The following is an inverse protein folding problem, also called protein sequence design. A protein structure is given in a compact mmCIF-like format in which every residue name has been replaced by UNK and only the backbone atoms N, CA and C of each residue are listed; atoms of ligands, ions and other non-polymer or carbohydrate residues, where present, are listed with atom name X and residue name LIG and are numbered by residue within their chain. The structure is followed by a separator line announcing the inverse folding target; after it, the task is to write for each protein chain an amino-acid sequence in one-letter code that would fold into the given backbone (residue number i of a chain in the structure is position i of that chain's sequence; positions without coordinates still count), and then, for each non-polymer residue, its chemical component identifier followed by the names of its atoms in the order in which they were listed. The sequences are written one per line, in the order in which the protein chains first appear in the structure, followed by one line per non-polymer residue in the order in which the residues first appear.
data_IF_792978131900
#
_entry.id   IF_792978131900
#
_cell.length_a   1.000
_cell.length_b   1.000
_cell.length_c   1.000
_cell.angle_alpha   90.00
_cell.angle_beta   90.00
_cell.angle_gamma   90.00
#
_symmetry.space_group_name_H-M   'P 1'
#
loop_
_entity.id
_entity.type
_entity.pdbx_description
1 polymer ?
#
# COMPACT_ATOMS: atom_id res chain seq x y z
N UNK A 1 -23.76 9.73 8.37
CA UNK A 1 -23.89 8.44 7.89
C UNK A 1 -23.74 9.03 6.34
N UNK A 2 -22.63 10.26 5.65
CA UNK A 2 -22.87 10.03 4.62
C UNK A 2 -21.30 9.58 3.77
N UNK A 3 -20.13 9.48 4.96
CA UNK A 3 -19.25 8.88 4.11
C UNK A 3 -19.26 7.55 3.71
N UNK A 4 -19.84 6.61 4.33
CA UNK A 4 -19.68 5.29 4.13
C UNK A 4 -19.90 4.47 3.08
N UNK A 5 -21.05 5.49 2.08
CA UNK A 5 -21.64 5.47 0.86
C UNK A 5 -20.79 5.29 -0.49
N UNK A 6 -20.57 6.49 0.49
CA UNK A 6 -19.22 7.09 -0.70
C UNK A 6 -17.79 6.32 -0.64
N UNK A 7 -17.56 5.40 0.22
CA UNK A 7 -16.62 4.54 -0.24
C UNK A 7 -17.27 3.01 -0.36
N UNK A 8 -18.38 3.16 -0.69
CA UNK A 8 -18.58 1.67 -0.80
C UNK A 8 -19.25 1.66 -2.39
N UNK A 9 -19.17 3.29 -2.88
CA UNK A 9 -18.71 3.25 -4.25
C UNK A 9 -17.93 3.17 -4.60
N UNK A 10 -16.74 4.13 -4.21
CA UNK A 10 -15.19 3.81 -4.82
C UNK A 10 -14.56 2.57 -4.39
N UNK A 11 -15.40 1.46 -3.27
CA UNK A 11 -14.81 -0.12 -3.69
C UNK A 11 -14.90 -0.56 -4.84
N UNK A 12 -16.81 -0.34 -4.94
CA UNK A 12 -17.15 -1.12 -6.00
C UNK A 12 -16.55 -0.48 -7.95
N UNK A 13 -16.38 0.65 -7.92
CA UNK A 13 -15.19 1.04 -8.97
C UNK A 13 -14.12 0.53 -8.79
N UNK A 14 -13.84 -0.10 -8.23
CA UNK A 14 -12.19 -0.88 -7.46
C UNK A 14 -12.74 -2.32 -8.05
N UNK A 15 -13.92 -2.61 -8.34
CA UNK A 15 -14.43 -4.12 -8.54
C UNK A 15 -14.19 -4.74 -7.22
N UNK A 16 -14.48 -4.19 -5.78
CA UNK A 16 -14.25 -5.27 -4.59
C UNK A 16 -15.63 -5.22 -3.99
N UNK A 17 -16.51 -6.42 -3.84
CA UNK A 17 -17.42 -6.64 -3.44
C UNK A 17 -17.46 -6.51 -1.82
N UNK A 18 -17.94 -5.49 -0.91
CA UNK A 18 -18.19 -4.86 0.01
C UNK A 18 -18.59 -6.16 1.01
N UNK A 19 -19.70 -7.35 0.87
CA UNK A 19 -20.35 -8.31 1.01
C UNK A 19 -19.17 -9.40 1.53
N UNK A 20 -17.94 -9.47 0.42
CA UNK A 20 -17.02 -10.49 0.91
C UNK A 20 -15.89 -9.72 1.80
N UNK A 21 -15.58 -8.82 2.90
CA UNK A 21 -14.68 -8.27 3.70
C UNK A 21 -15.25 -8.98 5.07
N UNK A 22 -14.28 -9.33 5.96
CA UNK A 22 -14.41 -9.36 7.26
C UNK A 22 -15.00 -8.55 8.12
N UNK A 23 -15.91 -8.62 9.13
CA UNK A 23 -15.59 -7.02 9.89
C UNK A 23 -14.13 -6.25 10.52
N UNK A 24 -13.37 -7.62 10.65
CA UNK A 24 -12.29 -6.85 11.30
C UNK A 24 -11.52 -5.53 9.75
N UNK A 25 -11.75 -5.95 8.63
CA UNK A 25 -11.30 -5.35 7.20
C UNK A 25 -12.41 -4.41 7.29
N UNK A 26 -13.45 -4.66 7.71
CA UNK A 26 -14.68 -3.12 7.75
C UNK A 26 -13.97 -2.02 8.61
N UNK A 27 -13.43 -2.51 9.97
CA UNK A 27 -13.55 -1.66 11.26
C UNK A 27 -11.78 -0.52 11.01
N UNK A 28 -11.13 -1.29 10.18
CA UNK A 28 -9.57 -0.96 9.37
C UNK A 28 -10.20 0.15 8.03
N UNK A 29 -11.05 -0.41 7.38
CA UNK A 29 -11.47 0.49 6.24
C UNK A 29 -12.29 2.00 6.61
N UNK A 30 -13.47 1.96 8.03
CA UNK A 30 -13.64 2.77 8.71
C UNK A 30 -12.98 3.72 9.11
N UNK A 31 -12.01 3.19 10.05
CA UNK A 31 -10.69 4.29 10.09
C UNK A 31 -9.91 5.07 9.56
N UNK A 32 -10.13 4.50 8.01
CA UNK A 32 -9.02 4.61 6.85
C UNK A 32 -10.06 5.91 6.34
N UNK A 33 -11.21 5.60 6.25
CA UNK A 33 -12.43 6.49 5.75
C UNK A 33 -12.11 7.42 6.26
N UNK A 34 -12.43 7.78 7.80
CA UNK A 34 -12.76 8.84 8.73
C UNK A 34 -10.86 9.98 8.23
N UNK A 35 -10.06 9.32 7.71
CA UNK A 35 -8.74 10.34 6.97
C UNK A 35 -8.79 10.77 5.48
N UNK A 36 -10.02 10.38 4.92
CA UNK A 36 -10.48 10.58 3.77
C UNK A 36 -11.35 11.69 3.44
N UNK A 37 -10.59 12.85 3.68
CA UNK A 37 -11.40 14.35 3.36
C UNK A 37 -12.22 14.50 2.50
N UNK A 38 -11.48 14.31 0.97
CA UNK A 38 -11.32 14.18 -0.67
C UNK A 38 -11.02 13.08 -1.11
N UNK A 39 -11.98 12.35 -1.86
CA UNK A 39 -11.91 10.77 -2.84
C UNK A 39 -11.22 10.60 -3.79
N UNK A 40 -11.37 12.12 -4.56
CA UNK A 40 -11.29 12.43 -6.14
C UNK A 40 -9.02 12.65 -5.77
N UNK A 41 -8.95 13.59 -4.57
CA UNK A 41 -7.82 13.55 -4.21
C UNK A 41 -6.85 12.52 -3.04
N UNK A 42 -7.41 12.05 -3.56
CA UNK A 42 -6.40 10.48 -2.17
C UNK A 42 -5.08 10.50 -2.52
N UNK A 43 -4.33 10.45 -1.53
CA UNK A 43 -2.70 9.82 -1.69
C UNK A 43 -2.87 8.45 -2.58
N UNK A 44 -1.96 8.52 -3.50
CA UNK A 44 -1.34 7.37 -4.09
C UNK A 44 -0.88 5.95 -3.02
N UNK A 45 -0.17 6.64 -1.70
CA UNK A 45 0.44 5.25 -0.94
C UNK A 45 -0.85 5.27 0.15
N UNK A 46 -1.80 6.15 0.09
CA UNK A 46 -2.59 5.53 1.01
C UNK A 46 -4.13 5.15 0.65
N UNK A 47 -4.26 5.25 -0.74
CA UNK A 47 -5.39 3.66 -1.84
C UNK A 47 -4.02 2.48 -1.77
N UNK A 48 -2.96 2.50 -1.73
CA UNK A 48 -2.01 1.23 -1.67
C UNK A 48 -1.90 0.65 -0.42
N UNK A 49 -2.24 1.17 0.53
CA UNK A 49 -2.25 0.61 1.91
C UNK A 49 -3.73 0.17 2.47
N UNK A 50 -4.61 0.87 1.72
CA UNK A 50 -6.42 0.49 1.94
C UNK A 50 -6.27 -0.96 1.28
N UNK A 51 -5.64 -1.03 -0.53
CA UNK A 51 -5.59 -2.26 -0.63
C UNK A 51 -4.68 -3.43 -0.19
N UNK A 52 -3.91 -2.91 -0.20
CA UNK A 52 -3.05 -3.91 1.27
C UNK A 52 -3.80 -4.19 2.59
N UNK A 53 -4.36 -3.52 3.25
CA UNK A 53 -5.34 -4.27 4.43
C UNK A 53 -6.17 -4.85 4.28
N UNK A 54 -7.21 -4.60 2.85
CA UNK A 54 -8.40 -5.16 2.08
C UNK A 54 -7.30 -7.18 1.15
N UNK A 55 -6.07 -6.78 1.35
CA UNK A 55 -5.45 -8.22 1.19
C UNK A 55 -5.57 -8.78 -0.43
N UNK A 56 -6.36 -7.13 -1.17
CA UNK A 56 -6.52 -7.64 -2.58
C UNK A 56 -4.99 -7.14 -3.02
N UNK A 57 -5.12 -8.67 -3.92
CA UNK A 57 -3.59 -8.47 -4.85
C UNK A 57 -3.52 -7.76 -5.78
N UNK A 58 -2.97 -6.31 -5.76
CA UNK A 58 -2.64 -5.43 -7.00
C UNK A 58 -1.88 -6.29 -7.86
N UNK A 59 -2.55 -6.82 -9.18
CA UNK A 59 -1.73 -6.78 -9.86
C UNK A 59 -0.69 -5.79 -11.06
N UNK A 60 0.31 -5.97 -11.29
CA UNK A 60 1.48 -5.75 -11.45
C UNK A 60 2.59 -5.04 -10.55
N UNK A 61 1.99 -5.00 -9.18
CA UNK A 61 3.47 -5.30 -8.12
C UNK A 61 4.33 -6.28 -8.24
N UNK A 62 4.83 -5.81 -9.59
CA UNK A 62 6.25 -6.73 -9.63
C UNK A 62 7.05 -5.93 -8.71
N UNK A 63 7.79 -6.26 -7.82
CA UNK A 63 8.90 -5.93 -6.87
C UNK A 63 10.12 -5.35 -7.99
N UNK A 64 9.88 -4.51 -8.45
CA UNK A 64 11.43 -3.93 -9.27
C UNK A 64 12.19 -3.98 -8.02
N UNK A 65 12.22 -4.77 -6.99
CA UNK A 65 13.81 -4.26 -6.46
C UNK A 65 14.97 -4.93 -7.36
N UNK A 66 15.64 -3.94 -7.42
CA UNK A 66 16.94 -3.67 -8.22
C UNK A 66 17.97 -4.67 -7.30
N UNK A 67 18.23 -6.12 -8.55
CA UNK A 67 18.77 -6.48 -7.14
C UNK A 67 20.41 -5.99 -7.24
N UNK A 68 20.62 -5.10 -6.08
CA UNK A 68 22.05 -5.17 -5.82
C UNK A 68 23.00 -6.19 -5.39
N UNK A 69 23.98 -5.85 -6.42
CA UNK A 69 25.01 -7.04 -6.25
C UNK A 69 26.18 -6.71 -4.96
N UNK A 70 25.66 -7.87 -4.06
CA UNK A 70 26.48 -8.28 -2.69
C UNK A 70 27.78 -7.42 -2.88
N UNK A 71 28.33 -7.25 -3.98
CA UNK A 71 30.08 -6.67 -3.94
C UNK A 71 29.60 -5.58 -4.72
N UNK A 72 28.68 -4.88 -5.59
CA UNK A 72 28.57 -3.55 -5.69
C UNK A 72 29.06 -2.23 -4.56
N UNK A 73 29.49 -1.19 -4.41
CA UNK A 73 29.29 0.14 -4.13
C UNK A 73 28.20 0.08 -3.29
N UNK A 74 27.91 0.71 -1.97
CA UNK A 74 26.73 0.66 -1.47
C UNK A 74 26.51 2.24 -1.73
N UNK A 75 25.05 2.15 -2.66
CA UNK A 75 24.08 3.47 -2.73
C UNK A 75 23.86 4.78 -1.59
N UNK A 76 23.99 3.79 -0.18
CA UNK A 76 24.39 5.17 0.37
C UNK A 76 25.69 5.85 0.72
N UNK A 77 26.33 5.95 0.20
CA UNK A 77 27.54 6.98 -0.42
C UNK A 77 28.92 6.61 0.45
N UNK A 78 29.08 5.84 1.72
CA UNK A 78 29.79 4.90 2.33
C UNK A 78 31.11 4.79 1.46
N UNK A 79 30.84 4.70 0.35
CA UNK A 79 32.28 4.02 -0.10
C UNK A 79 32.71 2.70 -0.23
N UNK A 80 31.67 1.80 0.47
CA UNK A 80 31.83 0.18 1.22
C UNK A 80 31.02 -0.87 0.04
N UNK A 81 31.65 -1.95 0.12
CA UNK A 81 30.33 -2.69 -0.49
C UNK A 81 29.57 -2.70 0.25
N UNK A 82 27.93 -3.03 -0.56
CA UNK A 82 26.75 -3.06 0.07
C UNK A 82 26.82 -3.98 0.93
N UNK A 83 27.11 -5.74 0.70
CA UNK A 83 27.16 -6.34 2.25
C UNK A 83 27.92 -5.96 3.08
N UNK A 84 29.11 -5.48 3.15
CA UNK A 84 29.47 -4.71 4.44
C UNK A 84 29.00 -3.72 4.71
N UNK A 85 27.92 -3.05 4.34
CA UNK A 85 27.26 -1.69 5.11
C UNK A 85 25.88 -1.95 5.05
N UNK A 86 24.86 -1.86 4.04
CA UNK A 86 23.53 -1.62 4.25
C UNK A 86 22.91 -3.48 4.82
N UNK A 87 23.53 -4.01 3.87
CA UNK A 87 23.27 -5.62 4.45
C UNK A 87 23.23 -6.08 5.52
N UNK A 88 25.10 -5.84 6.33
CA UNK A 88 25.14 -6.03 7.66
C UNK A 88 24.11 -5.86 8.38
N UNK A 89 22.91 -5.48 9.06
CA UNK A 89 22.17 -5.16 10.11
C UNK A 89 23.03 -6.01 11.09
#
# INVERSE_FOLDING_TARGET
MENTDNMLQILKSMGINPNTLSREKINILSQLAEKIDDPMNMDPNFAHNILKNLGVKIPGQNKNTTKIGVNTKCSCGSGLKYKKCCLKK
#
